data_IF_143628778831
#
_entry.id   IF_143628778831
#
_cell.length_a   1.000
_cell.length_b   1.000
_cell.length_c   1.000
_cell.angle_alpha   90.00
_cell.angle_beta   90.00
_cell.angle_gamma   90.00
#
_symmetry.space_group_name_H-M   'P 1'
#
loop_
_entity.id
_entity.type
_entity.pdbx_description
1 polymer ?
#
# COMPACT_ATOMS: atom_id res chain seq x y z
N UNK A 1 16.71 -18.72 -6.65
CA UNK A 1 15.66 -18.09 -6.39
C UNK A 1 16.90 -16.88 -7.14
N UNK A 2 15.71 -16.51 -8.30
CA UNK A 2 16.24 -15.46 -9.62
C UNK A 2 16.06 -13.99 -8.24
N UNK A 3 17.03 -13.24 -7.87
CA UNK A 3 16.50 -12.79 -6.78
C UNK A 3 16.20 -11.03 -8.15
N UNK A 4 15.58 -10.22 -7.30
CA UNK A 4 15.30 -8.86 -8.30
C UNK A 4 16.79 -8.00 -8.47
N UNK A 5 17.24 -8.22 -9.26
CA UNK A 5 18.20 -7.50 -10.08
C UNK A 5 18.26 -6.21 -10.02
N UNK A 6 19.38 -5.61 -9.19
CA UNK A 6 19.08 -3.96 -9.76
C UNK A 6 19.29 -3.80 -11.41
N UNK A 7 18.93 -3.14 -12.26
CA UNK A 7 19.30 -2.73 -13.50
C UNK A 7 20.71 -1.95 -13.37
N UNK A 8 21.63 -2.39 -12.76
CA UNK A 8 22.72 -1.65 -13.11
C UNK A 8 23.64 -2.31 -13.72
N UNK A 9 24.59 -1.33 -14.87
CA UNK A 9 25.97 -2.18 -15.41
C UNK A 9 26.85 -1.87 -14.28
N UNK A 10 28.09 -3.25 -15.09
CA UNK A 10 29.45 -3.67 -14.54
C UNK A 10 30.01 -2.50 -13.80
N UNK A 11 30.47 -2.26 -12.87
CA UNK A 11 30.24 -0.78 -12.21
C UNK A 11 30.02 -0.06 -11.88
N UNK A 12 28.79 0.52 -12.16
CA UNK A 12 27.93 1.64 -11.61
C UNK A 12 27.49 1.81 -10.37
N UNK A 13 27.11 2.34 -9.26
CA UNK A 13 26.60 2.63 -8.07
C UNK A 13 25.80 3.53 -8.19
N UNK A 14 24.45 3.46 -7.60
CA UNK A 14 23.83 4.05 -7.27
C UNK A 14 24.19 5.33 -6.13
N UNK A 15 23.88 6.59 -6.28
CA UNK A 15 24.53 7.53 -5.92
C UNK A 15 23.71 8.61 -5.13
N UNK A 16 22.57 8.43 -5.84
CA UNK A 16 21.12 9.21 -4.96
C UNK A 16 19.80 8.72 -5.68
N UNK A 17 19.25 8.82 -4.43
CA UNK A 17 17.53 8.86 -4.73
C UNK A 17 16.86 9.68 -4.64
N UNK A 18 16.31 9.91 -5.78
CA UNK A 18 14.99 11.46 -5.88
C UNK A 18 13.53 10.97 -5.81
N UNK A 19 13.33 11.43 -4.12
CA UNK A 19 12.09 11.52 -4.12
C UNK A 19 11.29 12.36 -4.69
N UNK A 20 9.93 12.68 -5.27
CA UNK A 20 9.46 13.71 -5.93
C UNK A 20 8.46 14.26 -4.80
N UNK A 21 7.81 15.31 -4.33
CA UNK A 21 7.36 15.94 -3.45
C UNK A 21 5.87 15.12 -4.08
N UNK A 22 4.70 14.95 -3.01
CA UNK A 22 4.01 14.28 -3.23
C UNK A 22 2.35 15.34 -2.65
N UNK A 23 1.58 15.16 -3.41
CA UNK A 23 0.32 16.12 -2.32
C UNK A 23 -0.53 14.95 -1.46
N UNK A 24 -0.59 13.92 -1.26
CA UNK A 24 -1.21 13.21 -0.46
C UNK A 24 -1.44 13.72 1.01
N UNK A 25 -3.17 13.57 1.13
CA UNK A 25 -3.22 14.34 2.55
C UNK A 25 -3.47 13.37 3.59
N UNK A 26 -3.70 12.18 3.38
CA UNK A 26 -3.89 11.04 4.65
C UNK A 26 -2.61 10.20 3.92
N UNK A 27 -1.83 9.36 4.98
CA UNK A 27 -1.00 8.26 5.03
C UNK A 27 -1.16 7.55 6.27
N UNK A 28 -1.16 5.95 6.05
CA UNK A 28 -0.34 5.19 6.84
C UNK A 28 0.47 4.06 6.50
N UNK A 29 0.94 3.80 7.27
CA UNK A 29 2.57 3.17 7.48
C UNK A 29 2.38 1.62 8.35
N UNK A 30 2.33 0.42 8.14
CA UNK A 30 2.39 -0.62 9.33
C UNK A 30 3.23 -1.42 8.82
N UNK A 31 4.27 -1.90 10.11
CA UNK A 31 5.53 -2.88 9.69
C UNK A 31 4.92 -3.81 10.59
N UNK A 32 4.58 -5.13 10.51
CA UNK A 32 4.54 -6.68 11.28
C UNK A 32 5.80 -7.12 10.92
N UNK A 33 6.29 -7.70 12.52
CA UNK A 33 7.41 -8.14 12.32
C UNK A 33 7.51 -9.77 13.98
N UNK A 34 7.87 -9.88 13.90
CA UNK A 34 7.96 -10.95 15.40
C UNK A 34 7.99 -10.80 16.42
N UNK A 35 8.80 -9.60 16.42
CA UNK A 35 8.74 -8.73 17.73
C UNK A 35 9.33 -7.58 17.85
N UNK A 36 9.04 -6.38 18.59
CA UNK A 36 8.75 -5.07 18.45
C UNK A 36 9.99 -4.95 18.12
N UNK A 37 11.56 -5.20 17.98
CA UNK A 37 12.79 -3.93 17.51
C UNK A 37 13.40 -5.48 17.16
N UNK A 38 14.45 -4.93 16.32
CA UNK A 38 15.38 -5.68 15.53
C UNK A 38 14.82 -6.86 14.36
N UNK A 39 13.71 -6.77 13.94
CA UNK A 39 12.84 -7.81 13.65
C UNK A 39 12.74 -7.73 12.17
N UNK A 40 13.29 -8.26 11.35
CA UNK A 40 12.83 -8.82 9.97
C UNK A 40 11.13 -8.57 9.73
N UNK A 41 10.70 -8.17 8.50
CA UNK A 41 9.30 -7.84 8.58
C UNK A 41 8.59 -8.87 7.69
N UNK A 42 7.67 -9.59 8.54
CA UNK A 42 6.83 -10.31 7.64
C UNK A 42 6.16 -10.04 6.75
N UNK A 43 5.48 -8.62 7.02
CA UNK A 43 4.42 -7.64 6.06
C UNK A 43 5.08 -6.20 6.46
N UNK A 44 4.80 -5.06 5.68
CA UNK A 44 4.90 -4.28 5.56
C UNK A 44 3.68 -3.42 4.21
N UNK A 45 3.07 -2.19 5.01
CA UNK A 45 2.41 -1.78 3.93
C UNK A 45 2.60 -0.20 4.79
N UNK A 46 2.37 0.02 2.93
CA UNK A 46 2.33 1.69 2.89
C UNK A 46 1.30 2.34 1.95
N UNK A 47 0.56 3.29 2.72
CA UNK A 47 -1.10 3.89 1.58
C UNK A 47 -1.09 5.42 2.01
N UNK A 48 -1.10 5.64 0.86
CA UNK A 48 -1.54 7.22 0.76
C UNK A 48 -2.86 7.44 -0.03
N UNK A 49 -3.74 8.98 0.27
CA UNK A 49 -4.68 9.36 -0.40
C UNK A 49 -4.28 10.47 -0.56
N UNK A 50 -4.71 11.19 -1.76
CA UNK A 50 -5.00 12.93 -1.21
C UNK A 50 -6.45 12.81 -2.25
N UNK A 51 -6.82 13.75 -0.87
CA UNK A 51 -8.62 13.96 -1.10
C UNK A 51 -8.56 15.22 -0.96
N UNK A 52 -9.29 15.59 -1.82
CA UNK A 52 -9.65 16.87 -2.60
C UNK A 52 -11.22 17.39 -2.99
N UNK A 53 -11.89 18.26 -2.21
CA UNK A 53 -13.14 18.56 -2.20
C UNK A 53 -13.97 17.32 -1.42
N UNK A 54 -13.67 16.36 -1.10
CA UNK A 54 -14.40 15.08 -0.45
C UNK A 54 -14.16 14.25 -1.45
N UNK A 55 -13.40 14.15 -2.48
CA UNK A 55 -13.01 13.21 -3.64
C UNK A 55 -11.58 12.30 -3.35
N UNK A 56 -11.60 11.57 -3.59
CA UNK A 56 -10.16 10.59 -3.96
C UNK A 56 -9.38 11.17 -5.43
N UNK A 57 -8.41 11.81 -5.23
CA UNK A 57 -7.98 12.37 -6.50
C UNK A 57 -6.85 11.32 -6.78
N UNK A 58 -5.82 10.95 -5.97
CA UNK A 58 -5.15 10.40 -5.70
C UNK A 58 -4.97 8.84 -5.06
N UNK A 59 -5.01 7.64 -5.09
CA UNK A 59 -4.80 6.79 -4.14
C UNK A 59 -3.60 5.69 -4.47
N UNK A 60 -2.72 5.55 -3.64
CA UNK A 60 -1.36 4.97 -3.91
C UNK A 60 -1.78 3.55 -2.62
N UNK A 61 -0.95 2.28 -2.92
CA UNK A 61 -0.74 1.13 -1.84
C UNK A 61 0.37 0.44 -2.44
N UNK A 62 1.24 0.05 -1.52
CA UNK A 62 2.45 -0.80 -1.80
C UNK A 62 2.53 -1.65 -0.89
N UNK A 63 2.77 -2.84 -1.08
CA UNK A 63 3.16 -3.91 0.39
C UNK A 63 4.20 -4.42 -0.09
N UNK A 64 5.15 -4.69 1.07
CA UNK A 64 6.51 -5.25 0.89
C UNK A 64 6.25 -6.45 1.83
N UNK A 65 7.31 -7.72 0.96
CA UNK A 65 7.31 -9.06 1.83
C UNK A 65 5.83 -10.00 0.84
N UNK A 66 4.55 -9.06 0.19
CA UNK A 66 3.97 -10.02 -0.22
C UNK A 66 3.93 -10.45 -1.87
N UNK A 67 5.35 -10.32 -2.27
CA UNK A 67 5.58 -10.65 -3.64
C UNK A 67 7.22 -10.91 -3.18
N UNK A 68 7.74 -11.18 -4.59
CA UNK A 68 9.26 -10.75 -4.77
C UNK A 68 9.61 -9.98 -4.47
N UNK A 69 9.02 -9.17 -4.79
CA UNK A 69 9.35 -7.65 -4.64
C UNK A 69 8.19 -6.83 -4.17
N UNK A 70 8.56 -5.26 -3.80
CA UNK A 70 7.76 -4.53 -3.27
C UNK A 70 6.57 -4.44 -4.32
N UNK A 71 5.25 -4.88 -3.87
CA UNK A 71 3.95 -5.12 -5.17
C UNK A 71 3.60 -3.74 -4.56
N UNK A 72 3.00 -3.15 -5.92
CA UNK A 72 1.95 -1.69 -6.36
C UNK A 72 0.94 -1.91 -7.16
N UNK A 73 0.09 -2.15 -7.29
CA UNK A 73 -0.92 -2.51 -8.23
C UNK A 73 -2.10 -0.82 -8.72
N UNK A 74 -1.50 -0.44 -9.86
CA UNK A 74 -2.05 0.82 -10.61
C UNK A 74 -3.31 0.66 -10.76
N UNK A 75 -3.96 -0.71 -11.26
CA UNK A 75 -5.12 -0.82 -12.19
C UNK A 75 -6.18 -1.61 -10.29
N UNK A 76 -5.85 -1.81 -9.81
CA UNK A 76 -6.49 -1.41 -8.05
C UNK A 76 -6.53 -0.77 -7.85
N UNK A 77 -5.93 0.36 -8.13
CA UNK A 77 -5.64 1.99 -7.35
C UNK A 77 -6.93 2.52 -7.42
N UNK A 78 -7.04 2.43 -9.42
CA UNK A 78 -7.97 2.85 -10.27
C UNK A 78 -9.27 2.51 -10.11
N UNK A 79 -9.42 1.96 -8.68
CA UNK A 79 -11.13 1.24 -8.54
C UNK A 79 -11.49 2.77 -7.86
N UNK A 80 -10.54 3.50 -6.87
CA UNK A 80 -10.89 4.29 -5.56
C UNK A 80 -10.75 5.31 -6.05
N UNK A 81 -9.94 5.71 -7.24
CA UNK A 81 -9.71 7.56 -7.17
C UNK A 81 -10.63 8.05 -8.24
N UNK A 82 -11.51 8.66 -7.78
CA UNK A 82 -12.56 9.72 -8.55
C UNK A 82 -13.48 9.54 -7.63
N UNK A 83 -13.88 8.84 -6.76
CA UNK A 83 -15.02 8.55 -5.77
C UNK A 83 -15.03 9.26 -4.60
N UNK A 84 -16.30 9.74 -3.95
CA UNK A 84 -16.73 10.71 -2.76
C UNK A 84 -16.23 9.90 -1.96
N UNK A 85 -15.53 10.14 -0.52
CA UNK A 85 -15.11 9.61 0.59
C UNK A 85 -16.64 8.73 0.92
N UNK A 86 -17.93 9.12 0.80
CA UNK A 86 -19.37 8.21 0.79
C UNK A 86 -19.44 7.06 0.11
N UNK A 87 -18.70 7.28 -0.48
CA UNK A 87 -18.95 6.14 -2.05
C UNK A 87 -17.98 4.67 -1.35
N UNK A 88 -17.14 5.08 -0.82
CA UNK A 88 -15.50 4.05 -0.69
C UNK A 88 -16.24 2.51 -0.15
N UNK A 89 -17.20 3.16 0.93
CA UNK A 89 -17.96 1.66 1.31
C UNK A 89 -18.12 0.85 0.16
N UNK A 90 -18.52 1.20 -1.07
CA UNK A 90 -19.21 0.52 -2.25
C UNK A 90 -18.37 -0.13 -2.55
N UNK A 91 -16.98 0.28 -2.74
CA UNK A 91 -15.91 0.07 -4.06
C UNK A 91 -14.75 -0.53 -3.06
N UNK A 92 -15.09 -0.50 -1.53
CA UNK A 92 -14.11 -1.21 -0.72
C UNK A 92 -13.62 -2.84 -1.02
N UNK A 93 -14.72 -3.38 -1.31
CA UNK A 93 -14.85 -4.66 -1.18
C UNK A 93 -13.94 -5.46 -2.47
N UNK A 94 -14.73 -4.74 -3.99
CA UNK A 94 -13.94 -5.00 -5.30
C UNK A 94 -12.42 -4.50 -5.56
N UNK A 95 -12.15 -3.14 -4.73
CA UNK A 95 -10.46 -2.70 -4.09
C UNK A 95 -9.67 -3.97 -3.75
N UNK A 96 -10.40 -4.08 -2.62
CA UNK A 96 -10.07 -5.58 -1.86
C UNK A 96 -9.27 -6.63 -2.52
N UNK A 97 -10.43 -6.94 -3.25
CA UNK A 97 -10.17 -8.74 -4.14
C UNK A 97 -9.09 -8.12 -5.14
N UNK A 98 -9.44 -7.41 -5.76
CA UNK A 98 -8.39 -6.90 -6.65
C UNK A 98 -6.81 -6.79 -6.64
N UNK A 99 -6.88 -5.97 -5.34
CA UNK A 99 -5.76 -6.44 -4.77
C UNK A 99 -4.87 -7.23 -4.21
N UNK A 100 -6.10 -7.82 -3.86
CA UNK A 100 -6.05 -9.65 -3.21
C UNK A 100 -5.04 -10.46 -3.82
N UNK A 101 -5.29 -10.60 -5.35
CA UNK A 101 -4.86 -10.80 -6.70
C UNK A 101 -3.44 -10.22 -7.28
N UNK A 102 -3.41 -9.17 -7.10
CA UNK A 102 -2.23 -8.40 -7.30
C UNK A 102 -0.68 -8.96 -6.41
N UNK A 103 -1.02 -9.91 -4.98
CA UNK A 103 -0.14 -9.74 -4.21
C UNK A 103 0.12 -11.48 -4.88
N UNK A 104 1.35 -11.94 -4.11
CA UNK A 104 1.79 -13.73 -4.94
C UNK A 104 2.93 -14.17 -3.50
N UNK A 105 2.66 -13.68 -2.02
CA UNK A 105 3.34 -14.01 -0.91
C UNK A 105 4.05 -15.48 -1.24
N UNK A 106 4.97 -15.99 -0.92
CA UNK A 106 5.68 -17.09 -1.02
C UNK A 106 5.47 -18.12 0.09
N UNK A 107 5.41 -17.31 1.41
CA UNK A 107 5.34 -18.03 2.76
C UNK A 107 4.12 -17.12 3.69
N UNK A 108 3.46 -18.18 4.32
CA UNK A 108 2.42 -18.13 4.70
C UNK A 108 1.36 -16.76 4.15
N UNK A 109 0.88 -17.98 3.02
CA UNK A 109 -0.35 -16.66 1.87
C UNK A 109 -1.24 -16.53 2.84
N UNK A 110 -1.80 -16.67 3.13
CA UNK A 110 -3.43 -16.69 3.92
C UNK A 110 -3.12 -15.67 5.09
N UNK A 111 -2.08 -16.03 5.85
CA UNK A 111 -1.77 -14.61 7.24
C UNK A 111 -1.21 -13.54 6.26
N UNK A 112 -0.91 -13.30 5.21
CA UNK A 112 -0.24 -11.88 4.34
C UNK A 112 -1.35 -11.93 3.85
N UNK A 113 -2.09 -12.42 3.31
CA UNK A 113 -3.16 -11.56 2.71
C UNK A 113 -4.37 -11.41 3.56
N UNK A 114 -4.83 -12.15 4.63
CA UNK A 114 -5.49 -11.62 5.93
C UNK A 114 -5.10 -10.21 6.43
N UNK A 115 -3.84 -10.16 6.39
CA UNK A 115 -3.24 -8.60 6.97
C UNK A 115 -3.32 -7.49 6.33
N UNK A 116 -2.84 -7.72 4.88
CA UNK A 116 -3.09 -6.97 4.14
C UNK A 116 -4.30 -6.18 3.80
N UNK A 117 -5.14 -7.43 3.52
CA UNK A 117 -6.36 -6.76 3.26
C UNK A 117 -7.06 -6.21 5.14
N UNK A 118 -7.00 -6.47 6.02
CA UNK A 118 -7.86 -5.50 7.16
C UNK A 118 -6.57 -4.41 7.21
N UNK A 119 -5.76 -4.55 6.75
CA UNK A 119 -5.22 -2.98 6.60
C UNK A 119 -5.12 -1.76 5.79
N UNK A 120 -5.62 -2.46 4.72
CA UNK A 120 -6.37 -1.52 3.15
C UNK A 120 -7.81 -1.52 4.01
N UNK A 121 -8.39 -2.33 4.24
CA UNK A 121 -9.64 -2.03 4.47
C UNK A 121 -9.85 -0.65 5.80
N UNK A 122 -9.08 -1.08 6.79
CA UNK A 122 -8.75 0.26 7.88
C UNK A 122 -8.70 1.29 7.19
N UNK A 123 -8.16 1.63 6.61
CA UNK A 123 -7.32 3.01 6.08
C UNK A 123 -8.67 3.56 5.22
N UNK A 124 -9.34 2.67 4.39
CA UNK A 124 -10.49 3.10 3.30
C UNK A 124 -11.91 3.39 4.43
N UNK A 125 -11.88 2.70 5.46
CA UNK A 125 -12.78 3.20 6.39
C UNK A 125 -12.70 4.29 7.29
N UNK A 126 -11.16 4.41 8.00
CA UNK A 126 -10.72 5.98 8.68
C UNK A 126 -11.07 7.07 7.40
N UNK A 127 -11.08 6.71 5.95
CA UNK A 127 -10.99 7.93 4.99
C UNK A 127 -12.41 8.24 4.94
N UNK A 128 -13.33 7.21 4.67
CA UNK A 128 -14.58 7.23 4.43
C UNK A 128 -15.68 8.22 5.66
N UNK A 129 -15.08 7.41 6.84
CA UNK A 129 -15.49 8.01 8.52
C UNK A 129 -14.81 9.57 8.55
N UNK A 130 -14.21 10.27 7.94
CA UNK A 130 -14.01 11.47 7.96
C UNK A 130 -12.65 11.82 8.31
N UNK A 131 -11.28 10.71 8.63
CA UNK A 131 -10.32 11.07 9.48
C UNK A 131 -9.64 12.29 8.94
N UNK A 132 -8.97 12.92 10.35
CA UNK A 132 -8.45 14.22 9.35
C UNK A 132 -7.07 14.16 8.81
N UNK A 133 -6.56 14.98 7.76
CA UNK A 133 -5.10 15.42 7.31
C UNK A 133 -4.17 14.64 8.31
N UNK A 134 -3.41 13.88 7.97
CA UNK A 134 -1.76 13.39 8.24
C UNK A 134 -2.11 11.82 8.73
N UNK A 135 -1.28 11.12 9.63
CA UNK A 135 -0.81 10.05 9.63
C UNK A 135 -2.36 9.52 10.24
N UNK A 136 -2.80 8.55 9.53
CA UNK A 136 -3.39 7.81 10.22
C UNK A 136 -3.09 6.68 11.10
N UNK A 137 -3.10 6.38 12.18
CA UNK A 137 -2.98 5.36 13.10
C UNK A 137 -2.95 4.10 13.86
#
# INVERSE_FOLDING_TARGET
VKGVVAQLEKGEIITSVLIPPSNLTHCYYRKIGMRRANAISKLTISIGAEVRDGKVVDFRASSGAAGPKVIRSHSSESILIGKTLSELPEYKEEFLDAWNNAISPRAMPEYRRGATRRMLSFFIDALSSGAEEGIIE
#
